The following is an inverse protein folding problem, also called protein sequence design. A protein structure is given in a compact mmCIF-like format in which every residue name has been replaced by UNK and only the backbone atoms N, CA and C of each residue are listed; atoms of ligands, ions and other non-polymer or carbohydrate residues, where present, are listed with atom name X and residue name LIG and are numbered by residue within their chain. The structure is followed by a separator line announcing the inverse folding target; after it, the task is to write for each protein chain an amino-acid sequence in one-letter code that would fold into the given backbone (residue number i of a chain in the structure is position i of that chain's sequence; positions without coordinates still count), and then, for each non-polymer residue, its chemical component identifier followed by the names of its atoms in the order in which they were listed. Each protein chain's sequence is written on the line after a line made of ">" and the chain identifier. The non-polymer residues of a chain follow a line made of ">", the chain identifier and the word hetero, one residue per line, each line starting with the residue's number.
data_IF_008798664037
#
_entry.id   IF_008798664037
#
_cell.length_a   1.000
_cell.length_b   1.000
_cell.length_c   1.000
_cell.angle_alpha   90.00
_cell.angle_beta   90.00
_cell.angle_gamma   90.00
#
_symmetry.space_group_name_H-M   'P 1'
#
loop_
_entity.id
_entity.type
_entity.pdbx_description
1 polymer ?
#
# COMPACT_ATOMS: atom_id res chain seq x y z
N UNK A 1 -22.36 -36.75 84.52
CA UNK A 1 -22.10 -35.76 84.77
C UNK A 1 -20.72 -35.16 84.60
N UNK A 2 -20.69 -34.47 83.59
CA UNK A 2 -19.30 -33.69 83.08
C UNK A 2 -18.12 -34.87 82.68
N UNK A 3 -17.09 -34.64 81.68
CA UNK A 3 -16.90 -33.52 80.98
C UNK A 3 -15.65 -34.26 79.34
N UNK A 4 -16.06 -33.78 78.36
CA UNK A 4 -15.24 -32.56 77.58
C UNK A 4 -13.82 -33.09 77.08
N UNK A 5 -13.60 -33.72 75.97
CA UNK A 5 -12.40 -32.85 75.17
C UNK A 5 -12.05 -33.56 74.31
N UNK A 6 -11.97 -32.78 73.04
CA UNK A 6 -11.16 -33.21 71.52
C UNK A 6 -11.32 -32.18 70.86
N UNK A 7 -9.91 -31.30 70.61
CA UNK A 7 -9.17 -30.55 69.92
C UNK A 7 -10.03 -29.88 68.76
N UNK A 8 -9.75 -28.48 68.84
CA UNK A 8 -9.68 -27.75 67.41
C UNK A 8 -7.79 -27.38 67.09
N UNK A 9 -7.93 -27.53 65.63
CA UNK A 9 -6.95 -26.90 65.18
C UNK A 9 -6.63 -25.55 64.78
N UNK A 10 -5.51 -24.29 65.21
CA UNK A 10 -5.48 -23.53 65.18
C UNK A 10 -5.47 -23.24 63.26
N UNK A 11 -5.69 -21.80 62.40
CA UNK A 11 -6.01 -21.53 61.28
C UNK A 11 -4.92 -20.47 61.51
N UNK A 12 -3.72 -20.99 60.36
CA UNK A 12 -2.67 -19.57 60.22
C UNK A 12 -3.30 -18.78 59.29
N UNK A 13 -3.42 -18.05 59.58
CA UNK A 13 -3.22 -16.49 58.31
C UNK A 13 -2.40 -16.42 57.64
N UNK A 14 -2.41 -16.57 56.46
CA UNK A 14 -1.35 -16.46 55.15
C UNK A 14 -1.47 -14.99 54.56
N UNK A 15 -0.33 -13.72 54.67
CA UNK A 15 -0.78 -12.87 54.29
C UNK A 15 -0.87 -12.80 52.71
N UNK A 16 -2.24 -11.78 51.67
CA UNK A 16 -1.92 -11.23 50.90
C UNK A 16 -1.14 -10.80 50.07
N UNK A 17 0.12 -11.09 49.11
CA UNK A 17 0.96 -10.25 48.66
C UNK A 17 -0.20 -9.10 47.33
N UNK A 18 -0.15 -8.03 47.41
CA UNK A 18 -1.41 -7.57 46.62
C UNK A 18 -0.46 -7.18 45.48
N UNK A 19 -0.22 -8.03 44.08
CA UNK A 19 0.90 -7.41 43.31
C UNK A 19 0.00 -6.01 42.02
N UNK A 20 0.34 -5.29 42.61
CA UNK A 20 -0.15 -3.80 41.90
C UNK A 20 0.72 -3.73 40.68
N UNK A 21 -0.18 -4.41 39.85
CA UNK A 21 0.42 -4.08 38.18
C UNK A 21 0.74 -2.90 37.69
N UNK A 22 1.51 -2.66 37.12
CA UNK A 22 2.10 -1.51 36.58
C UNK A 22 1.44 -0.96 35.40
N UNK A 23 0.60 -0.87 35.30
CA UNK A 23 -0.13 -0.10 33.80
C UNK A 23 0.79 0.87 33.36
N UNK A 24 1.80 0.08 32.57
CA UNK A 24 2.27 0.78 31.27
C UNK A 24 1.20 1.84 30.56
N UNK A 25 0.94 2.58 30.85
CA UNK A 25 0.61 4.09 29.60
C UNK A 25 1.42 4.30 28.44
N UNK A 26 1.22 3.23 27.73
CA UNK A 26 1.92 3.41 26.62
C UNK A 26 1.51 5.12 25.62
N UNK A 27 2.31 6.06 25.74
CA UNK A 27 2.10 7.01 24.89
C UNK A 27 1.77 6.70 23.53
N UNK A 28 0.34 7.49 23.31
CA UNK A 28 -0.37 7.30 22.29
C UNK A 28 0.58 8.06 21.47
N UNK A 29 1.63 7.50 20.42
CA UNK A 29 2.29 8.10 19.38
C UNK A 29 0.67 8.78 18.55
N UNK A 30 1.40 10.24 18.34
CA UNK A 30 0.84 11.01 17.77
C UNK A 30 1.40 10.75 15.89
N UNK A 31 -0.09 10.49 15.12
CA UNK A 31 -0.22 10.32 14.07
C UNK A 31 -0.56 12.08 13.41
N UNK A 32 0.95 11.75 12.29
CA UNK A 32 0.45 13.06 11.49
C UNK A 32 -0.56 12.96 10.35
N UNK A 33 -1.25 13.77 9.60
CA UNK A 33 -2.33 12.90 8.81
C UNK A 33 -1.96 13.94 7.11
N UNK A 34 -1.28 13.92 6.58
CA UNK A 34 -1.54 14.91 5.12
C UNK A 34 -2.17 13.97 3.93
N UNK A 35 -3.26 15.24 3.74
CA UNK A 35 -3.96 14.79 2.38
C UNK A 35 -3.80 15.04 1.47
N UNK A 36 -3.37 14.47 0.33
CA UNK A 36 -3.77 14.77 -1.09
C UNK A 36 -5.05 15.09 -2.13
N UNK A 37 -5.55 15.94 -2.63
CA UNK A 37 -6.21 16.26 -4.04
C UNK A 37 -5.89 15.47 -5.09
N UNK A 38 -6.51 14.28 -5.74
CA UNK A 38 -5.42 13.59 -6.55
C UNK A 38 -6.40 14.28 -7.80
N UNK A 39 -5.18 14.39 -8.72
CA UNK A 39 -5.71 14.98 -10.30
C UNK A 39 -5.63 13.59 -11.29
N UNK A 40 -6.24 14.10 -12.30
CA UNK A 40 -6.70 13.21 -13.48
C UNK A 40 -5.08 12.74 -14.08
N UNK A 41 -5.32 11.51 -14.32
CA UNK A 41 -3.85 11.07 -15.43
C UNK A 41 -3.86 11.33 -16.47
N UNK A 42 -3.04 12.64 -16.96
CA UNK A 42 -3.03 12.58 -18.42
C UNK A 42 -1.32 12.24 -18.59
N UNK A 43 -1.17 11.64 -20.01
CA UNK A 43 0.12 12.11 -20.28
C UNK A 43 1.46 12.61 -20.06
N UNK A 44 1.35 13.81 -20.36
CA UNK A 44 2.56 14.98 -19.82
C UNK A 44 2.99 14.46 -18.28
N UNK A 45 1.64 14.82 -17.70
CA UNK A 45 1.22 14.79 -16.03
C UNK A 45 1.94 13.50 -15.07
N UNK A 46 2.18 12.47 -16.29
CA UNK A 46 2.48 11.34 -16.28
C UNK A 46 3.65 10.44 -16.22
N UNK A 47 4.43 11.13 -16.83
CA UNK A 47 5.33 10.36 -18.25
C UNK A 47 6.86 10.45 -17.08
N UNK A 48 6.94 11.05 -15.70
CA UNK A 48 8.18 10.47 -14.80
C UNK A 48 7.76 9.78 -14.30
N UNK A 49 6.84 8.79 -13.72
CA UNK A 49 6.53 7.90 -13.30
C UNK A 49 5.95 6.44 -14.01
N UNK A 50 5.61 6.89 -15.22
CA UNK A 50 5.12 5.77 -16.04
C UNK A 50 4.26 6.02 -17.72
N UNK A 51 3.70 5.27 -18.21
CA UNK A 51 3.07 5.38 -19.19
C UNK A 51 1.59 5.21 -19.65
N UNK A 52 0.81 6.05 -19.97
CA UNK A 52 -0.89 5.51 -19.48
C UNK A 52 -1.09 4.65 -21.00
N UNK A 53 -2.21 4.07 -21.35
CA UNK A 53 -2.97 2.83 -21.35
C UNK A 53 -3.79 3.00 -21.80
N UNK A 54 -4.40 3.21 -22.96
CA UNK A 54 -6.06 4.05 -23.57
C UNK A 54 -6.35 2.85 -24.98
N UNK A 55 -7.70 2.92 -25.32
CA UNK A 55 -8.14 2.43 -26.59
C UNK A 55 -7.05 3.42 -27.28
N UNK A 56 -6.90 2.31 -28.46
CA UNK A 56 -6.59 2.74 -29.87
C UNK A 56 -7.82 1.83 -31.09
N UNK A 57 -7.79 2.47 -32.25
CA UNK A 57 -8.30 1.99 -33.39
C UNK A 57 -7.77 0.74 -33.86
N UNK A 58 -8.39 0.01 -33.95
CA UNK A 58 -7.62 -1.31 -34.30
C UNK A 58 -6.55 -1.16 -35.81
N UNK A 59 -5.53 -2.17 -35.63
CA UNK A 59 -4.36 -2.07 -37.14
C UNK A 59 -3.79 -0.86 -36.87
N UNK A 60 -4.00 0.12 -35.72
CA UNK A 60 -2.82 1.22 -35.07
C UNK A 60 -1.44 0.79 -35.44
N UNK A 61 -0.22 1.35 -35.92
CA UNK A 61 1.12 1.06 -35.29
C UNK A 61 1.36 1.36 -34.23
N UNK A 62 2.65 0.95 -33.80
CA UNK A 62 3.23 1.57 -32.57
C UNK A 62 3.68 2.99 -32.37
N UNK A 63 3.33 3.68 -31.86
CA UNK A 63 4.21 5.40 -31.58
C UNK A 63 4.68 5.55 -30.15
N UNK A 64 5.30 5.70 -30.24
CA UNK A 64 5.75 6.46 -28.72
C UNK A 64 4.89 7.82 -28.10
N UNK A 65 4.16 8.36 -29.32
CA UNK A 65 2.72 9.44 -29.41
C UNK A 65 1.80 9.10 -28.64
N UNK A 66 1.53 7.27 -28.92
CA UNK A 66 0.23 7.03 -28.59
C UNK A 66 0.27 6.53 -27.57
N UNK A 67 -0.83 6.61 -26.74
CA UNK A 67 -1.02 5.58 -25.22
C UNK A 67 -1.30 4.27 -25.26
N UNK A 68 0.07 3.81 -25.28
CA UNK A 68 0.37 2.76 -24.97
C UNK A 68 1.91 2.40 -24.59
N UNK A 69 1.95 1.02 -23.63
CA UNK A 69 3.13 1.00 -22.74
C UNK A 69 4.31 0.58 -23.00
N UNK A 70 5.29 0.91 -23.33
CA UNK A 70 6.81 0.11 -23.15
C UNK A 70 7.30 -0.77 -22.11
N UNK A 71 6.98 -2.11 -22.09
CA UNK A 71 7.31 -2.96 -20.93
C UNK A 71 8.77 -3.26 -20.97
N UNK A 72 9.52 -3.30 -20.15
CA UNK A 72 10.61 -3.72 -19.77
C UNK A 72 10.47 -5.13 -18.56
N UNK A 73 10.64 -6.12 -19.11
CA UNK A 73 10.57 -7.40 -18.29
C UNK A 73 11.55 -7.83 -19.10
N UNK A 74 13.04 -7.79 -19.42
CA UNK A 74 13.94 -8.52 -19.45
C UNK A 74 14.56 -9.19 -18.52
N UNK A 75 14.52 -8.82 -17.44
CA UNK A 75 15.05 -9.62 -16.47
C UNK A 75 14.94 -10.38 -15.54
N UNK A 76 13.46 -11.44 -16.39
CA UNK A 76 12.45 -12.34 -15.67
C UNK A 76 12.15 -12.90 -16.75
N UNK A 77 10.70 -13.69 -16.33
CA UNK A 77 9.76 -13.95 -16.71
C UNK A 77 8.46 -13.14 -16.37
N UNK A 78 7.99 -12.55 -17.57
CA UNK A 78 6.64 -11.97 -17.35
C UNK A 78 5.70 -12.85 -17.21
N UNK A 79 4.82 -12.55 -16.22
CA UNK A 79 3.59 -13.18 -15.18
C UNK A 79 2.45 -12.04 -15.75
N UNK A 80 1.02 -12.44 -16.22
CA UNK A 80 0.13 -11.86 -16.21
C UNK A 80 -0.42 -12.43 -15.33
N UNK A 81 -1.56 -11.75 -14.76
CA UNK A 81 -2.17 -12.41 -13.85
C UNK A 81 -3.39 -11.03 -13.09
N UNK A 82 -4.85 -11.86 -12.77
CA UNK A 82 -5.94 -11.16 -12.13
C UNK A 82 -5.70 -11.20 -10.36
N UNK A 83 -5.65 -9.98 -10.04
CA UNK A 83 -5.11 -9.60 -8.41
C UNK A 83 -6.54 -8.89 -7.87
N UNK A 84 -7.30 -9.80 -6.70
CA UNK A 84 -8.40 -9.20 -6.10
C UNK A 84 -7.55 -9.21 -4.97
N UNK A 85 -7.49 -7.12 -4.94
CA UNK A 85 -7.33 -6.54 -4.00
C UNK A 85 -8.51 -6.07 -2.72
N UNK A 86 -8.26 -6.26 -1.89
CA UNK A 86 -8.97 -5.99 -0.75
C UNK A 86 -9.19 -4.81 0.04
N UNK A 87 -9.99 -3.62 0.31
CA UNK A 87 -9.67 -2.34 1.16
C UNK A 87 -9.84 -2.57 2.62
N UNK A 88 -8.63 -2.17 2.86
CA UNK A 88 -8.83 -2.74 4.74
C UNK A 88 -9.35 -1.61 5.19
N UNK A 89 -10.67 -1.29 5.26
CA UNK A 89 -11.01 -0.46 5.92
C UNK A 89 -11.74 0.66 5.75
N UNK A 90 -11.96 0.63 3.79
CA UNK A 90 -12.74 1.82 3.29
C UNK A 90 -12.13 2.96 3.07
N UNK A 91 -10.94 3.30 3.42
CA UNK A 91 -10.65 4.50 3.07
C UNK A 91 -9.49 4.56 1.70
N UNK A 92 -9.68 5.86 1.43
CA UNK A 92 -8.54 5.62 0.55
C UNK A 92 -7.03 6.87 1.46
N UNK A 93 -5.96 5.49 1.59
CA UNK A 93 -5.45 6.00 2.76
C UNK A 93 -3.98 4.68 2.31
N UNK A 94 -3.08 5.48 2.63
CA UNK A 94 -2.11 4.59 2.74
C UNK A 94 -0.77 5.27 3.52
N UNK A 95 -0.26 4.06 4.31
CA UNK A 95 1.28 4.51 4.69
C UNK A 95 2.58 3.70 4.83
N UNK A 96 2.20 3.15 3.33
CA UNK A 96 3.56 2.70 2.51
C UNK A 96 3.99 2.72 1.22
N UNK A 97 5.11 2.77 0.91
CA UNK A 97 5.41 2.75 -0.77
C UNK A 97 6.69 2.08 -0.79
N UNK A 98 5.58 1.39 -2.30
CA UNK A 98 6.70 0.91 -2.83
C UNK A 98 7.09 0.53 -4.30
N UNK A 99 8.73 0.67 -4.81
CA UNK A 99 9.30 -0.19 -6.15
C UNK A 99 9.55 -1.07 -6.68
N UNK A 100 9.59 -1.20 -7.72
CA UNK A 100 10.23 -2.62 -8.31
C UNK A 100 11.62 -1.74 -9.56
N UNK A 101 12.96 -2.33 -8.92
CA UNK A 101 13.87 -2.18 -9.92
C UNK A 101 13.93 -2.83 -11.13
N UNK A 102 13.76 -3.80 -11.32
CA UNK A 102 13.73 -4.60 -12.36
C UNK A 102 12.86 -5.10 -13.25
N UNK A 103 11.68 -4.36 -13.00
CA UNK A 103 10.43 -5.07 -13.79
C UNK A 103 10.02 -3.32 -14.29
N UNK A 104 9.09 -3.29 -15.17
CA UNK A 104 8.20 -2.00 -15.52
C UNK A 104 6.90 -2.93 -14.55
N UNK A 105 5.91 -2.45 -14.57
CA UNK A 105 4.36 -2.84 -14.14
C UNK A 105 3.42 -2.59 -14.40
N UNK A 106 2.19 -3.19 -15.24
CA UNK A 106 1.48 -2.30 -15.74
C UNK A 106 0.17 -3.16 -14.89
N UNK A 107 -0.66 -2.03 -14.71
CA UNK A 107 -1.97 -2.06 -14.24
C UNK A 107 -3.21 -1.64 -14.88
N UNK A 108 -4.40 -2.35 -14.60
CA UNK A 108 -5.90 -1.90 -15.19
C UNK A 108 -6.69 -2.69 -13.90
N UNK A 109 -7.35 -1.57 -13.80
CA UNK A 109 -8.89 -2.09 -13.06
C UNK A 109 -9.85 -3.08 -14.19
N UNK A 110 -10.57 -4.19 -13.84
CA UNK A 110 -11.72 -4.85 -14.64
C UNK A 110 -12.80 -4.41 -14.28
N UNK A 111 -12.89 -3.22 -13.53
CA UNK A 111 -14.29 -2.46 -13.61
C UNK A 111 -14.29 -0.97 -14.27
N UNK A 112 -15.40 -0.42 -14.95
CA UNK A 112 -15.56 0.91 -14.71
C UNK A 112 -15.49 2.02 -13.92
N UNK A 113 -15.43 1.79 -13.06
CA UNK A 113 -15.05 2.64 -11.55
C UNK A 113 -13.11 3.02 -11.48
N UNK A 114 -13.25 4.29 -11.11
CA UNK A 114 -12.24 5.01 -10.78
C UNK A 114 -11.35 4.39 -9.86
N UNK A 115 -10.15 4.21 -9.84
CA UNK A 115 -9.04 4.41 -9.06
C UNK A 115 -7.77 5.17 -8.79
N UNK A 116 -7.10 4.59 -7.48
CA UNK A 116 -6.34 5.88 -7.47
C UNK A 116 -4.50 5.62 -7.09
N UNK A 117 -3.88 6.27 -7.47
CA UNK A 117 -2.48 5.42 -7.31
C UNK A 117 -1.73 6.75 -6.68
N UNK A 118 -1.20 7.18 -5.60
CA UNK A 118 0.28 7.33 -5.25
C UNK A 118 1.48 7.29 -5.83
N UNK A 119 2.23 8.24 -6.67
CA UNK A 119 3.40 8.04 -6.91
C UNK A 119 4.38 8.90 -6.56
N UNK A 120 5.62 8.62 -7.02
CA UNK A 120 6.50 9.35 -6.80
C UNK A 120 7.96 8.75 -7.66
N UNK A 121 8.99 10.07 -8.53
CA UNK A 121 10.08 9.71 -9.24
C UNK A 121 11.06 8.75 -8.39
N UNK A 122 11.34 7.52 -9.54
CA UNK A 122 12.52 6.65 -9.29
C UNK A 122 13.87 7.16 -8.35
N UNK A 123 14.35 6.12 -6.98
CA UNK A 123 15.06 6.99 -6.52
C UNK A 123 16.24 5.61 -6.17
N UNK A 124 15.43 4.42 -6.39
CA UNK A 124 16.28 3.14 -6.57
C UNK A 124 16.93 3.21 -5.73
N UNK A 125 16.81 3.32 -4.04
CA UNK A 125 16.62 3.62 -2.79
C UNK A 125 15.77 3.25 -1.55
N UNK A 126 16.02 2.79 -0.88
CA UNK A 126 15.33 2.47 0.03
C UNK A 126 15.56 3.56 1.52
N UNK A 127 16.70 3.95 1.29
CA UNK A 127 17.09 5.22 1.49
C UNK A 127 17.02 6.80 1.49
N UNK A 128 16.63 6.57 0.17
CA UNK A 128 15.99 7.72 -0.53
C UNK A 128 14.66 7.77 -0.82
N UNK A 129 13.58 7.54 0.78
CA UNK A 129 12.24 7.04 0.17
C UNK A 129 11.46 8.21 -0.13
N UNK A 130 10.40 8.52 -0.97
CA UNK A 130 9.79 10.00 -0.74
C UNK A 130 9.07 10.78 0.28
N UNK A 131 9.50 11.92 -0.04
CA UNK A 131 8.65 12.45 1.46
C UNK A 131 7.55 12.78 1.03
N UNK A 132 6.37 13.82 1.58
CA UNK A 132 5.16 14.26 1.18
C UNK A 132 4.98 14.96 -0.08
N UNK A 133 6.31 15.88 -0.10
CA UNK A 133 6.69 17.08 -1.14
C UNK A 133 6.63 16.36 -2.60
N UNK A 134 7.10 14.93 -2.34
CA UNK A 134 7.82 14.74 -3.40
C UNK A 134 6.47 13.51 -4.26
N UNK A 135 5.22 12.83 -3.77
CA UNK A 135 4.29 12.33 -3.77
C UNK A 135 2.89 13.13 -4.35
N UNK A 136 2.67 12.58 -5.49
CA UNK A 136 1.79 13.38 -6.71
C UNK A 136 0.42 11.80 -6.32
N UNK A 137 -0.93 12.09 -6.26
CA UNK A 137 -1.74 11.26 -6.51
C UNK A 137 -2.61 11.35 -7.65
N UNK A 138 -2.88 10.46 -8.43
CA UNK A 138 -3.83 10.50 -9.68
C UNK A 138 -4.97 9.60 -9.27
N UNK A 139 -5.99 10.07 -10.25
CA UNK A 139 -7.25 9.52 -9.94
C UNK A 139 -6.89 9.04 -11.55
N UNK A 140 -6.72 7.65 -11.65
CA UNK A 140 -6.71 6.58 -12.72
C UNK A 140 -8.64 6.63 -13.28
N UNK A 141 -9.16 6.93 -15.04
CA UNK A 141 -10.28 6.64 -15.00
C UNK A 141 -10.41 5.18 -15.02
N UNK A 142 -11.40 3.98 -14.98
CA UNK A 142 -11.58 2.80 -15.21
C UNK A 142 -11.01 1.95 -15.74
N UNK A 143 -11.50 2.43 -17.43
CA UNK A 143 -11.48 2.30 -18.56
C UNK A 143 -9.67 2.59 -19.68
N UNK A 144 -8.80 2.79 -18.29
CA UNK A 144 -8.32 3.21 -18.54
C UNK A 144 -6.65 2.54 -17.48
N UNK A 145 -5.71 1.85 -18.36
CA UNK A 145 -4.46 0.95 -17.82
C UNK A 145 -3.58 2.12 -17.34
N UNK A 146 -2.62 1.94 -16.28
CA UNK A 146 -1.16 2.52 -16.61
C UNK A 146 -0.10 1.53 -16.68
N UNK A 147 0.70 1.93 -17.10
CA UNK A 147 2.49 1.27 -16.83
C UNK A 147 3.25 1.67 -15.89
N UNK A 148 3.91 1.25 -14.70
CA UNK A 148 4.83 1.99 -14.04
C UNK A 148 6.15 1.75 -14.10
N UNK A 149 7.38 3.16 -14.52
CA UNK A 149 8.48 2.76 -15.04
C UNK A 149 8.92 2.06 -13.46
N UNK A 150 10.12 1.65 -13.92
CA UNK A 150 11.16 1.04 -13.33
C UNK A 150 11.57 2.48 -12.22
N UNK A 151 11.44 1.46 -10.78
CA UNK A 151 11.97 2.43 -9.87
C UNK A 151 10.94 3.36 -9.29
N UNK A 152 9.90 3.56 -9.99
CA UNK A 152 8.51 4.26 -9.80
C UNK A 152 8.02 4.21 -8.06
N UNK A 153 8.29 4.58 -7.27
CA UNK A 153 7.50 4.69 -5.74
C UNK A 153 6.14 5.06 -6.13
N UNK A 154 5.62 3.71 -5.46
CA UNK A 154 3.67 3.77 -5.73
C UNK A 154 3.24 3.30 -4.37
N UNK A 155 2.17 3.57 -4.18
CA UNK A 155 0.90 2.84 -3.05
C UNK A 155 -0.24 3.04 -4.05
N UNK A 156 -0.84 2.09 -4.18
CA UNK A 156 -2.00 1.74 -4.50
C UNK A 156 -1.90 0.19 -5.31
N UNK A 157 -2.75 -0.30 -6.12
CA UNK A 157 -4.24 0.82 -6.69
C UNK A 157 -5.24 0.99 -5.48
N UNK A 158 -5.56 1.67 -5.02
CA UNK A 158 -6.31 2.53 -4.25
C UNK A 158 -7.64 2.67 -4.32
N UNK A 159 -8.87 2.47 -4.04
CA UNK A 159 -10.46 2.45 -3.99
C UNK A 159 -11.14 2.33 -3.33
N UNK A 160 -12.31 2.81 -3.06
CA UNK A 160 -13.26 2.48 -2.02
C UNK A 160 -13.93 1.61 -1.77
N UNK A 161 -14.28 0.62 -2.63
CA UNK A 161 -15.09 -0.23 -2.64
C UNK A 161 -14.37 -1.24 -1.53
N UNK A 162 -14.93 -2.54 -0.88
CA UNK A 162 -14.51 -3.32 0.07
C UNK A 162 -13.16 -4.67 -0.82
N UNK A 163 -13.89 -4.72 -2.00
CA UNK A 163 -12.74 -5.71 -3.52
C UNK A 163 -12.86 -4.71 -4.44
N UNK A 164 -11.99 -5.16 -5.20
CA UNK A 164 -12.01 -5.01 -6.33
C UNK A 164 -10.54 -5.94 -7.38
N UNK A 165 -11.02 -6.09 -8.48
CA UNK A 165 -10.34 -7.31 -9.47
C UNK A 165 -8.72 -6.15 -10.27
N UNK A 166 -7.87 -6.05 -10.82
CA UNK A 166 -6.64 -5.70 -11.11
C UNK A 166 -6.23 -6.96 -12.35
N UNK A 167 -5.63 -6.56 -13.41
CA UNK A 167 -5.17 -6.85 -14.44
C UNK A 167 -3.79 -6.46 -13.67
N UNK A 168 -2.65 -7.17 -13.66
CA UNK A 168 -1.24 -6.89 -13.33
C UNK A 168 -0.73 -7.84 -13.94
N UNK A 169 0.97 -7.03 -14.88
CA UNK A 169 1.84 -7.27 -15.68
C UNK A 169 3.30 -7.03 -14.89
N UNK A 170 3.67 -8.34 -15.21
CA UNK A 170 5.31 -7.80 -14.30
C UNK A 170 6.12 -8.91 -14.04
N UNK A 171 7.14 -9.41 -13.93
CA UNK A 171 8.08 -10.15 -13.24
C UNK A 171 7.39 -11.53 -12.59
N UNK A 172 8.04 -12.74 -12.35
CA UNK A 172 7.01 -13.69 -11.49
C UNK A 172 7.59 -13.63 -10.13
N UNK A 173 8.71 -13.19 -9.88
CA UNK A 173 8.71 -13.04 -8.87
C UNK A 173 9.21 -11.90 -8.30
N UNK A 174 8.61 -11.10 -8.69
CA UNK A 174 8.37 -9.38 -7.86
C UNK A 174 8.68 -9.09 -6.78
N UNK A 175 7.19 -9.96 -6.34
CA UNK A 175 7.22 -9.99 -4.82
C UNK A 175 8.39 -10.19 -3.78
N UNK A 176 8.97 -11.37 -4.37
CA UNK A 176 9.91 -11.43 -3.78
C UNK A 176 11.66 -11.29 -3.66
N UNK A 177 11.87 -10.61 -5.01
CA UNK A 177 13.30 -10.25 -5.18
C UNK A 177 13.50 -9.07 -5.89
N UNK A 178 12.16 -8.36 -6.14
CA UNK A 178 12.45 -6.77 -6.82
C UNK A 178 11.33 -5.80 -6.35
N UNK A 179 10.84 -6.23 -4.82
CA UNK A 179 10.69 -5.20 -4.09
C UNK A 179 10.88 -4.68 -2.64
N UNK A 180 10.90 -3.32 -3.01
CA UNK A 180 11.69 -2.53 -2.41
C UNK A 180 10.52 -1.61 -1.90
N UNK A 181 10.95 -1.13 -0.39
CA UNK A 181 9.53 -0.22 0.32
C UNK A 181 10.42 0.07 1.43
N UNK A 182 9.10 1.53 1.48
CA UNK A 182 9.12 2.39 3.06
C UNK A 182 7.53 2.32 3.72
N UNK A 183 7.47 2.14 5.17
CA UNK A 183 6.42 1.99 5.94
C UNK A 183 6.68 3.69 6.38
N UNK A 184 5.87 4.56 6.54
CA UNK A 184 5.53 5.74 7.17
C UNK A 184 4.76 5.54 8.44
N UNK A 185 4.56 4.41 9.01
CA UNK A 185 4.01 4.09 10.17
C UNK A 185 5.42 4.47 11.13
N UNK A 186 6.48 4.13 10.75
CA UNK A 186 7.84 4.11 11.75
C UNK A 186 7.69 5.75 12.27
N UNK A 187 7.81 6.54 10.89
CA UNK A 187 7.52 8.02 11.29
C UNK A 187 6.46 9.09 12.13
N UNK A 188 4.98 8.06 12.08
CA UNK A 188 3.70 8.10 12.40
C UNK A 188 2.87 9.00 11.61
N UNK A 189 3.47 8.68 10.30
CA UNK A 189 2.77 9.56 8.79
C UNK A 189 1.75 8.66 8.75
N UNK A 190 0.35 9.24 7.87
CA UNK A 190 -0.73 8.76 7.57
C UNK A 190 -0.60 9.74 6.38
N UNK A 191 -0.94 9.02 5.33
CA UNK A 191 -1.46 9.93 3.83
C UNK A 191 -3.06 9.44 3.36
N UNK A 192 -3.93 10.19 2.79
CA UNK A 192 -4.89 10.35 2.77
C UNK A 192 -5.50 10.91 1.49
N UNK A 193 -6.66 10.23 0.69
CA UNK A 193 -6.95 10.83 -0.72
C UNK A 193 -8.31 11.60 -0.55
N UNK A 194 -8.21 12.66 -0.56
CA UNK A 194 -9.68 13.48 -0.69
C UNK A 194 -10.44 13.71 -1.65
N UNK A 195 -11.84 13.18 -1.71
CA UNK A 195 -12.36 13.07 -2.99
C UNK A 195 -13.58 14.14 -2.93
#
# INVERSE_FOLDING_TARGET
>A
MMCADITRPLCVLQPTISHRRLVRTSARKTTSETSFSPRVVDVESFEAYGQIISSQEDGARFSIERKEAKLDLAEGVPRLYMMRLRNKGGRLQFDEMNYHGLSSQSLSSVSELDWFIAVSRATFSEEQFPSHDDIEVFRIPGHVAINLNKGTWHAGPLFSEDERDFLNLELMDTNTKDRYGHKYEDSGTRFTIEL
#
